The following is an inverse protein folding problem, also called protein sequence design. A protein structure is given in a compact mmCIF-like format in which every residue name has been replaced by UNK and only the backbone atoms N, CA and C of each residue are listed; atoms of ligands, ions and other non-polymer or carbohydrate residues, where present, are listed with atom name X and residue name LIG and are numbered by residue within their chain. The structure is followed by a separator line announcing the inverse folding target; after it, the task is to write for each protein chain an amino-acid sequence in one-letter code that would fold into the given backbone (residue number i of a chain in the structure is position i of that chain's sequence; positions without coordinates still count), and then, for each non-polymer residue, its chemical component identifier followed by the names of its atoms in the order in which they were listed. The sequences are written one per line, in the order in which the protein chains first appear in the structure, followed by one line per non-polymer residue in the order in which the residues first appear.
data_IF_385348944086
#
_entry.id   IF_385348944086
#
_cell.length_a   1.000
_cell.length_b   1.000
_cell.length_c   1.000
_cell.angle_alpha   90.00
_cell.angle_beta   90.00
_cell.angle_gamma   90.00
#
_symmetry.space_group_name_H-M   'P 1'
#
loop_
_entity.id
_entity.type
_entity.pdbx_description
1 polymer ?
#
# COMPACT_ATOMS: atom_id res chain seq x y z
N UNK A 1 -32.53 34.25 5.60
CA UNK A 1 -31.31 32.93 7.26
C UNK A 1 -31.37 31.49 6.88
N UNK A 2 -33.01 31.29 6.66
CA UNK A 2 -32.53 29.85 6.58
C UNK A 2 -32.02 28.61 5.70
N UNK A 3 -32.25 29.30 4.35
CA UNK A 3 -30.68 28.78 3.13
C UNK A 3 -29.17 28.56 3.81
N UNK A 4 -28.92 29.65 4.77
CA UNK A 4 -27.75 29.76 5.04
C UNK A 4 -27.12 28.94 6.28
N UNK A 5 -28.14 28.82 7.05
CA UNK A 5 -28.46 27.55 8.17
C UNK A 5 -28.04 26.06 7.79
N UNK A 6 -29.36 25.90 7.03
CA UNK A 6 -28.89 24.21 5.88
C UNK A 6 -27.93 24.52 5.52
N UNK A 7 -27.08 25.26 4.50
CA UNK A 7 -25.65 25.18 3.73
C UNK A 7 -24.72 24.81 4.86
N UNK A 8 -24.85 25.59 6.14
CA UNK A 8 -23.45 25.42 6.98
C UNK A 8 -24.28 23.65 7.80
N UNK A 9 -25.19 23.72 7.80
CA UNK A 9 -25.34 22.31 8.66
C UNK A 9 -25.14 21.31 7.83
N UNK A 10 -25.12 21.17 6.48
CA UNK A 10 -24.99 20.50 5.39
C UNK A 10 -23.45 20.54 5.27
N UNK A 11 -22.64 21.81 5.32
CA UNK A 11 -21.71 21.42 4.79
C UNK A 11 -20.93 20.73 6.54
N UNK A 12 -21.09 20.99 7.34
CA UNK A 12 -20.71 19.99 8.69
C UNK A 12 -20.73 18.61 8.33
N UNK A 13 -21.75 18.14 7.65
CA UNK A 13 -22.22 16.75 7.51
C UNK A 13 -21.26 16.07 6.87
N UNK A 14 -21.32 16.86 5.82
CA UNK A 14 -20.20 16.80 4.26
C UNK A 14 -18.64 16.12 4.75
N UNK A 15 -18.39 17.64 5.39
CA UNK A 15 -17.04 17.24 6.54
C UNK A 15 -16.62 16.44 7.06
N UNK A 16 -17.91 16.33 7.91
CA UNK A 16 -17.78 14.70 9.08
C UNK A 16 -17.58 13.13 8.46
N UNK A 17 -18.45 13.41 7.43
CA UNK A 17 -18.64 12.05 6.26
C UNK A 17 -17.20 11.86 5.85
N UNK A 18 -16.21 12.98 4.87
CA UNK A 18 -15.69 12.60 4.57
C UNK A 18 -14.23 12.32 5.30
N UNK A 19 -14.22 12.89 6.47
CA UNK A 19 -13.26 12.56 7.62
C UNK A 19 -13.34 11.28 8.00
N UNK A 20 -14.69 10.80 8.35
CA UNK A 20 -15.28 9.41 8.52
C UNK A 20 -14.71 8.40 7.71
N UNK A 21 -14.48 8.96 6.34
CA UNK A 21 -14.64 7.98 5.31
C UNK A 21 -13.06 8.20 4.74
N UNK A 22 -11.89 8.76 5.31
CA UNK A 22 -10.43 8.86 5.51
C UNK A 22 -9.87 8.24 6.46
N UNK A 23 -10.62 8.58 7.26
CA UNK A 23 -9.99 7.74 8.74
C UNK A 23 -10.36 5.98 8.70
N UNK A 24 -11.11 5.87 7.59
CA UNK A 24 -11.50 4.16 7.75
C UNK A 24 -10.65 3.88 6.81
N UNK A 25 -10.72 4.74 5.64
CA UNK A 25 -9.57 4.24 4.56
C UNK A 25 -7.90 4.09 4.76
N UNK A 26 -7.88 4.50 5.81
CA UNK A 26 -6.47 4.74 6.73
C UNK A 26 -6.43 4.14 7.61
N UNK A 27 -6.91 3.32 8.03
CA UNK A 27 -7.02 1.80 9.00
C UNK A 27 -7.48 1.09 8.63
N UNK A 28 -7.98 0.74 7.43
CA UNK A 28 -7.80 -0.28 6.59
C UNK A 28 -6.39 -0.48 5.94
N UNK A 29 -5.88 0.53 5.24
CA UNK A 29 -4.91 0.58 4.30
C UNK A 29 -3.54 0.17 5.65
N UNK A 30 -3.37 0.44 6.81
CA UNK A 30 -2.53 0.11 7.71
C UNK A 30 -3.05 -1.58 7.71
N UNK A 31 -3.97 -1.84 7.71
CA UNK A 31 -4.28 -3.33 8.53
C UNK A 31 -3.74 -4.33 7.20
N UNK A 32 -3.77 -3.30 5.33
CA UNK A 32 -3.59 -4.19 4.54
C UNK A 32 -2.34 -4.07 4.90
N UNK A 33 -1.37 -3.00 4.90
CA UNK A 33 -0.02 -3.18 4.63
C UNK A 33 0.70 -4.27 6.50
N UNK A 34 0.48 -3.94 7.50
CA UNK A 34 0.78 -5.10 8.13
C UNK A 34 0.55 -6.89 7.82
N UNK A 35 -0.85 -6.73 6.95
CA UNK A 35 -0.78 -8.14 6.62
C UNK A 35 0.26 -8.04 5.67
N UNK A 36 0.32 -7.67 4.79
CA UNK A 36 1.68 -7.36 3.55
C UNK A 36 3.14 -7.54 3.58
N UNK A 37 3.21 -6.90 5.07
CA UNK A 37 4.62 -7.21 5.34
C UNK A 37 4.74 -8.44 5.75
N UNK A 38 3.82 -8.83 6.71
CA UNK A 38 3.75 -10.49 7.43
C UNK A 38 4.10 -11.71 6.41
N UNK A 39 3.38 -11.28 5.23
CA UNK A 39 3.26 -11.95 4.14
C UNK A 39 5.19 -11.70 3.28
N UNK A 40 5.34 -10.58 3.29
CA UNK A 40 6.76 -10.07 2.67
C UNK A 40 7.79 -10.74 3.32
N UNK A 41 7.57 -11.09 4.86
CA UNK A 41 8.06 -11.42 5.31
C UNK A 41 8.46 -12.95 5.43
N UNK A 42 7.39 -13.74 6.06
CA UNK A 42 7.07 -15.03 5.52
C UNK A 42 8.02 -15.77 4.03
N UNK A 43 7.72 -14.94 2.97
CA UNK A 43 8.02 -15.52 1.65
C UNK A 43 9.40 -15.18 1.35
N UNK A 44 10.36 -13.71 2.02
CA UNK A 44 11.73 -13.45 2.04
C UNK A 44 12.50 -14.74 2.92
N UNK A 45 11.55 -15.07 4.13
CA UNK A 45 12.27 -16.11 4.98
C UNK A 45 12.64 -17.62 4.11
N UNK A 46 11.66 -18.14 3.29
CA UNK A 46 11.24 -19.09 2.76
C UNK A 46 12.63 -19.12 1.78
N UNK A 47 12.00 -17.97 0.93
CA UNK A 47 13.32 -17.67 -0.49
C UNK A 47 14.73 -17.99 -0.35
N UNK A 48 14.80 -17.19 0.87
CA UNK A 48 16.56 -16.94 1.40
C UNK A 48 16.94 -18.68 2.30
N UNK A 49 16.42 -19.02 2.83
CA UNK A 49 16.22 -20.52 3.26
C UNK A 49 16.50 -21.32 1.94
N UNK A 50 15.95 -21.46 0.74
CA UNK A 50 16.17 -22.58 -0.07
C UNK A 50 17.53 -21.45 -1.04
N UNK A 51 17.37 -20.37 -0.66
CA UNK A 51 18.55 -20.23 -1.18
C UNK A 51 20.47 -20.63 -0.72
N UNK A 52 20.41 -20.34 0.77
CA UNK A 52 21.24 -20.86 1.33
C UNK A 52 20.85 -22.71 1.22
N UNK A 53 19.81 -23.59 1.32
CA UNK A 53 19.95 -24.93 1.22
C UNK A 53 20.94 -24.95 -0.55
N UNK A 54 20.11 -24.33 -1.31
CA UNK A 54 20.89 -24.71 -2.87
C UNK A 54 22.38 -24.43 -2.63
N UNK A 55 22.63 -22.98 -2.37
CA UNK A 55 24.36 -22.86 -2.01
C UNK A 55 25.15 -23.64 -1.06
N UNK A 56 24.47 -24.34 -0.18
CA UNK A 56 25.20 -25.18 0.64
C UNK A 56 25.25 -26.87 0.13
N UNK A 57 24.16 -26.78 -0.86
CA UNK A 57 24.42 -28.49 -1.90
C UNK A 57 25.42 -28.37 -2.61
N UNK A 58 25.76 -27.17 -3.44
CA UNK A 58 26.52 -26.87 -4.48
C UNK A 58 27.70 -26.85 -4.23
N UNK A 59 28.70 -27.48 -5.31
CA UNK A 59 29.91 -27.34 -5.12
C UNK A 59 31.00 -26.92 -5.99
N UNK A 60 29.96 -25.98 -7.44
CA UNK A 60 30.57 -24.97 -8.62
C UNK A 60 30.06 -24.07 -8.36
N UNK A 61 31.25 -23.36 -8.33
CA UNK A 61 31.33 -21.77 -8.07
C UNK A 61 29.74 -20.89 -8.76
N UNK A 62 30.01 -21.67 -10.32
CA UNK A 62 29.02 -21.06 -11.70
C UNK A 62 27.39 -21.24 -10.87
N UNK A 63 27.41 -22.41 -10.25
CA UNK A 63 26.13 -22.55 -9.68
C UNK A 63 25.89 -22.20 -8.29
N UNK A 64 27.01 -21.79 -7.66
CA UNK A 64 26.77 -20.87 -6.61
C UNK A 64 26.21 -19.25 -7.07
N UNK A 65 26.82 -18.91 -8.58
CA UNK A 65 26.58 -17.54 -8.83
C UNK A 65 25.34 -17.51 -9.43
N UNK A 66 24.91 -18.57 -9.71
CA UNK A 66 23.25 -18.99 -10.66
C UNK A 66 22.48 -18.57 -9.38
N UNK A 67 22.50 -19.60 -8.57
CA UNK A 67 21.73 -19.33 -7.14
C UNK A 67 21.41 -17.86 -6.25
N UNK A 68 23.05 -17.44 -6.51
CA UNK A 68 22.86 -15.69 -6.07
C UNK A 68 22.05 -14.99 -6.55
N UNK A 69 22.36 -15.20 -8.10
CA UNK A 69 21.64 -14.17 -9.33
C UNK A 69 19.84 -14.54 -9.26
N UNK A 70 19.79 -15.57 -8.89
CA UNK A 70 17.97 -16.22 -8.66
C UNK A 70 17.72 -15.09 -7.46
N UNK A 71 17.51 -15.15 -7.04
CA UNK A 71 17.92 -14.98 -5.81
C UNK A 71 17.66 -13.41 -5.26
N UNK A 72 18.90 -12.76 -5.65
CA UNK A 72 18.89 -11.01 -5.88
C UNK A 72 17.74 -10.63 -6.73
N UNK A 73 17.69 -11.58 -8.28
CA UNK A 73 16.28 -11.17 -9.01
C UNK A 73 15.10 -11.14 -8.46
N UNK A 74 14.65 -11.91 -7.63
CA UNK A 74 13.20 -12.34 -7.01
C UNK A 74 13.27 -11.33 -6.20
N UNK A 75 14.33 -11.56 -4.99
CA UNK A 75 14.21 -10.28 -3.74
C UNK A 75 14.22 -8.79 -4.18
N UNK A 76 14.38 -8.27 -5.64
CA UNK A 76 14.36 -7.00 -6.30
C UNK A 76 12.77 -7.45 -6.66
N UNK A 77 12.32 -8.42 -7.58
CA UNK A 77 10.85 -8.49 -8.10
C UNK A 77 10.20 -8.35 -6.66
N UNK A 78 10.17 -8.80 -5.72
CA UNK A 78 9.43 -8.71 -4.22
C UNK A 78 8.98 -7.60 -3.81
N UNK A 79 10.24 -7.08 -3.57
CA UNK A 79 10.23 -5.65 -2.88
C UNK A 79 9.45 -4.29 -4.07
N UNK A 80 10.01 -4.31 -5.48
CA UNK A 80 9.28 -3.80 -6.18
C UNK A 80 7.77 -4.12 -6.18
N UNK A 81 6.88 -4.88 -6.07
CA UNK A 81 6.05 -5.40 -6.36
C UNK A 81 5.41 -5.29 -4.65
N UNK A 82 5.86 -5.35 -3.34
CA UNK A 82 5.19 -4.94 -1.83
C UNK A 82 5.50 -2.97 -2.05
N UNK A 83 6.44 -2.44 -2.52
CA UNK A 83 6.59 -0.98 -2.45
C UNK A 83 5.13 -0.58 -3.48
N UNK A 84 4.89 -1.08 -4.20
CA UNK A 84 4.04 -0.63 -5.42
C UNK A 84 2.38 -0.80 -4.79
N UNK A 85 2.15 -1.83 -3.90
CA UNK A 85 0.99 -1.90 -3.21
C UNK A 85 1.08 -1.35 -1.89
N UNK A 86 2.19 -0.98 -1.11
CA UNK A 86 1.92 0.05 -0.22
C UNK A 86 2.23 2.14 -0.67
N UNK A 87 2.39 1.89 -1.73
CA UNK A 87 2.21 3.00 -2.98
C UNK A 87 0.70 3.60 -3.27
N UNK A 88 -0.19 2.07 -3.81
CA UNK A 88 -1.60 2.33 -4.02
C UNK A 88 -2.20 2.47 -2.96
N UNK A 89 -1.53 1.86 -1.29
CA UNK A 89 -2.73 2.57 -0.11
C UNK A 89 -2.57 4.26 -0.16
N UNK A 90 -1.54 4.64 -0.18
CA UNK A 90 -1.09 6.03 -0.17
C UNK A 90 -2.24 6.97 -1.16
N UNK A 91 -2.11 6.59 -2.02
CA UNK A 91 -2.74 6.98 -3.07
C UNK A 91 -4.98 6.93 -3.10
N UNK A 92 -4.99 6.06 -2.29
CA UNK A 92 -6.22 5.99 -2.13
C UNK A 92 -6.54 6.62 -1.12
N UNK A 93 -5.40 6.62 0.39
CA UNK A 93 -5.68 7.65 1.22
C UNK A 93 -5.82 9.11 0.53
N UNK A 94 -4.94 9.53 -0.32
CA UNK A 94 -4.68 11.01 -0.88
C UNK A 94 -6.14 11.42 -1.81
N UNK A 95 -6.87 10.55 -2.62
CA UNK A 95 -7.95 10.47 -3.24
C UNK A 95 -8.82 10.90 -2.35
N UNK A 96 -9.01 10.18 -1.07
CA UNK A 96 -10.31 10.22 -0.31
C UNK A 96 -9.95 11.83 0.52
N UNK A 97 -8.72 12.10 0.91
CA UNK A 97 -8.63 13.55 1.45
C UNK A 97 -9.15 14.41 0.39
N UNK A 98 -8.64 14.35 -1.38
CA UNK A 98 -9.24 15.23 -1.81
C UNK A 98 -10.79 15.57 -2.82
N UNK A 99 -11.29 14.32 -2.39
CA UNK A 99 -12.10 14.57 -2.69
C UNK A 99 -13.74 15.81 -2.56
N UNK A 100 -13.60 16.04 -0.89
CA UNK A 100 -14.28 17.35 -0.64
C UNK A 100 -14.06 18.17 -1.86
N UNK A 101 -12.64 17.87 -2.31
CA UNK A 101 -12.11 19.10 -3.46
C UNK A 101 -12.57 19.70 -4.58
N UNK A 102 -13.01 18.17 -5.39
CA UNK A 102 -13.71 17.65 -6.35
C UNK A 102 -15.36 18.19 -6.21
N UNK A 103 -15.90 17.95 -5.69
CA UNK A 103 -17.25 18.54 -5.75
C UNK A 103 -17.18 19.88 -5.53
N UNK A 104 -16.49 20.88 -4.79
CA UNK A 104 -16.27 22.12 -5.20
C UNK A 104 -16.01 22.81 -6.68
N UNK A 105 -14.98 22.03 -7.41
CA UNK A 105 -14.81 22.42 -8.04
C UNK A 105 -16.12 22.28 -9.45
N UNK A 106 -16.60 20.78 -9.52
CA UNK A 106 -18.30 20.84 -10.44
C UNK A 106 -19.25 21.83 -10.11
N UNK A 107 -19.16 22.46 -8.64
CA UNK A 107 -19.78 23.35 -8.47
C UNK A 107 -19.80 24.72 -8.55
N UNK A 108 -18.63 25.35 -9.06
CA UNK A 108 -18.23 26.42 -9.77
C UNK A 108 -18.07 26.31 -11.26
N UNK A 109 -18.57 25.50 -11.92
CA UNK A 109 -18.30 25.41 -13.38
C UNK A 109 -20.38 25.52 -13.82
#
# INVERSE_FOLDING_TARGET
MATQYDNFQNFGKENIESSLKAFNVFSKGLQTVATELVGYSKKSFEEGSAALEKLAATKSLDKAIEVQTEYARKSYENFVQESAKIGEIYKEIAQEAFRPYEGAFNRAR
#
